data_IF_037500685637
#
_entry.id   IF_037500685637
#
_cell.length_a   1.000
_cell.length_b   1.000
_cell.length_c   1.000
_cell.angle_alpha   90.00
_cell.angle_beta   90.00
_cell.angle_gamma   90.00
#
_symmetry.space_group_name_H-M   'P 1'
#
loop_
_entity.id
_entity.type
_entity.pdbx_description
1 polymer ?
2 non-polymer ?
3 non-polymer ?
4 non-polymer ?
5 non-polymer ?
6 non-polymer ?
7 water ?
#
# COMPACT_ATOMS: atom_id res chain seq x y z
N UNK A 45 3.83 -2.24 -31.72
CA UNK A 45 3.29 -2.00 -33.04
C UNK A 45 2.45 -0.73 -33.07
N UNK A 46 2.05 -0.31 -34.26
CA UNK A 46 1.20 0.87 -34.43
C UNK A 46 -0.25 0.54 -34.06
N UNK A 47 -0.82 -0.43 -34.76
CA UNK A 47 -2.15 -0.91 -34.39
C UNK A 47 -2.02 -1.84 -33.20
N UNK A 48 -3.11 -2.07 -32.49
CA UNK A 48 -3.11 -2.99 -31.35
C UNK A 48 -2.82 -4.39 -31.88
N UNK A 49 -3.40 -4.69 -33.04
CA UNK A 49 -3.17 -5.97 -33.69
C UNK A 49 -1.69 -6.21 -33.96
N UNK A 50 -1.01 -5.17 -34.44
CA UNK A 50 0.42 -5.26 -34.72
C UNK A 50 1.22 -5.47 -33.45
N UNK A 51 0.90 -4.71 -32.41
CA UNK A 51 1.59 -4.87 -31.13
C UNK A 51 1.40 -6.30 -30.62
N UNK A 52 0.17 -6.80 -30.71
CA UNK A 52 -0.14 -8.13 -30.20
C UNK A 52 0.60 -9.25 -30.95
N UNK A 53 0.66 -9.15 -32.26
CA UNK A 53 1.38 -10.14 -33.06
C UNK A 53 2.86 -10.20 -32.67
N UNK A 54 3.46 -9.04 -32.44
CA UNK A 54 4.84 -8.95 -32.01
C UNK A 54 5.00 -9.47 -30.58
N UNK A 55 4.06 -9.12 -29.71
CA UNK A 55 4.12 -9.62 -28.34
C UNK A 55 3.93 -11.14 -28.31
N UNK A 56 3.04 -11.65 -29.16
CA UNK A 56 2.85 -13.09 -29.25
C UNK A 56 4.18 -13.81 -29.45
N UNK A 57 5.04 -13.23 -30.28
CA UNK A 57 6.37 -13.81 -30.50
C UNK A 57 7.18 -13.84 -29.21
N UNK A 58 7.15 -12.74 -28.46
CA UNK A 58 7.87 -12.67 -27.19
C UNK A 58 7.27 -13.64 -26.18
N UNK A 59 5.95 -13.78 -26.22
CA UNK A 59 5.28 -14.70 -25.30
C UNK A 59 5.69 -16.13 -25.59
N UNK A 60 5.69 -16.52 -26.87
CA UNK A 60 6.16 -17.86 -27.24
C UNK A 60 7.60 -18.07 -26.83
N UNK A 61 8.46 -17.08 -27.10
CA UNK A 61 9.86 -17.17 -26.71
C UNK A 61 10.04 -17.32 -25.21
N UNK A 62 9.06 -16.87 -24.44
CA UNK A 62 9.13 -17.00 -22.99
C UNK A 62 8.46 -18.24 -22.43
N UNK A 63 7.95 -19.10 -23.31
CA UNK A 63 7.39 -20.37 -22.87
C UNK A 63 5.88 -20.50 -22.81
N UNK A 64 5.16 -19.47 -23.23
CA UNK A 64 3.69 -19.55 -23.33
C UNK A 64 3.29 -20.33 -24.58
N UNK A 65 2.34 -21.24 -24.44
CA UNK A 65 1.82 -22.01 -25.58
C UNK A 65 0.84 -21.20 -26.42
N UNK A 66 0.75 -21.52 -27.70
CA UNK A 66 -0.09 -20.75 -28.62
C UNK A 66 -1.55 -20.76 -28.21
N UNK A 67 -2.02 -21.90 -27.70
CA UNK A 67 -3.41 -22.07 -27.32
C UNK A 67 -3.76 -21.22 -26.10
N UNK A 68 -2.85 -21.19 -25.12
CA UNK A 68 -3.02 -20.31 -23.96
C UNK A 68 -3.11 -18.86 -24.42
N UNK A 69 -2.18 -18.45 -25.27
CA UNK A 69 -2.14 -17.04 -25.72
C UNK A 69 -3.41 -16.67 -26.45
N UNK A 70 -3.78 -17.48 -27.43
CA UNK A 70 -4.96 -17.17 -28.22
C UNK A 70 -6.24 -17.18 -27.39
N UNK A 71 -6.32 -18.08 -26.40
CA UNK A 71 -7.46 -18.11 -25.49
C UNK A 71 -7.51 -16.86 -24.58
N UNK A 72 -6.35 -16.46 -24.08
CA UNK A 72 -6.22 -15.26 -23.24
C UNK A 72 -6.59 -13.99 -23.99
N UNK A 73 -6.26 -13.92 -25.28
CA UNK A 73 -6.46 -12.68 -26.03
C UNK A 73 -7.73 -12.67 -26.86
N UNK A 74 -8.56 -13.71 -26.70
CA UNK A 74 -9.80 -13.80 -27.44
C UNK A 74 -10.67 -12.58 -27.18
N UNK A 75 -10.90 -11.80 -28.23
CA UNK A 75 -11.76 -10.63 -28.14
C UNK A 75 -11.13 -9.40 -27.52
N UNK A 76 -9.89 -9.52 -27.06
CA UNK A 76 -9.23 -8.42 -26.34
C UNK A 76 -8.89 -7.24 -27.26
N UNK A 77 -9.29 -6.03 -26.83
CA UNK A 77 -8.92 -4.78 -27.46
C UNK A 77 -8.47 -3.82 -26.38
N UNK A 78 -7.85 -2.70 -26.77
CA UNK A 78 -7.44 -1.76 -25.70
C UNK A 78 -8.63 -1.25 -24.91
N UNK A 79 -8.39 -0.97 -23.63
CA UNK A 79 -9.43 -0.47 -22.75
C UNK A 79 -9.11 0.99 -22.37
N UNK A 80 -9.88 1.94 -22.90
CA UNK A 80 -9.65 3.36 -22.63
C UNK A 80 -9.76 3.73 -21.17
N UNK A 81 -10.54 2.96 -20.40
CA UNK A 81 -10.68 3.21 -18.97
C UNK A 81 -9.36 2.98 -18.26
N UNK A 82 -8.60 1.99 -18.75
CA UNK A 82 -7.30 1.67 -18.21
C UNK A 82 -6.29 2.76 -18.61
N UNK A 83 -6.42 3.22 -19.85
CA UNK A 83 -5.54 4.29 -20.32
C UNK A 83 -5.75 5.54 -19.49
N UNK A 84 -7.00 5.88 -19.24
CA UNK A 84 -7.37 7.03 -18.42
C UNK A 84 -6.81 6.92 -17.01
N UNK A 85 -6.96 5.75 -16.39
CA UNK A 85 -6.46 5.55 -15.03
C UNK A 85 -4.94 5.71 -14.98
N UNK A 86 -4.26 5.20 -15.99
CA UNK A 86 -2.81 5.23 -16.08
C UNK A 86 -2.35 6.68 -16.22
N UNK A 87 -3.09 7.44 -16.99
CA UNK A 87 -2.75 8.82 -17.27
C UNK A 87 -3.09 9.75 -16.12
N UNK A 88 -4.16 9.45 -15.39
CA UNK A 88 -4.63 10.35 -14.35
C UNK A 88 -3.66 10.44 -13.18
N UNK A 89 -2.69 11.35 -13.29
CA UNK A 89 -1.88 11.75 -12.14
C UNK A 89 -2.66 12.81 -11.38
N UNK A 90 -3.51 12.48 -10.43
CA UNK A 90 -4.46 13.42 -9.79
C UNK A 90 -4.15 14.83 -9.24
N UNK A 91 -5.24 15.56 -9.05
CA UNK A 91 -5.19 16.89 -8.52
C UNK A 91 -6.12 17.04 -7.32
N UNK A 92 -5.83 16.32 -6.26
CA UNK A 92 -6.60 16.38 -5.01
C UNK A 92 -6.40 15.27 -4.01
N UNK A 93 -6.30 15.76 -2.78
CA UNK A 93 -6.14 15.08 -1.51
C UNK A 93 -7.23 13.96 -1.42
N UNK A 94 -7.37 13.11 -0.39
CA UNK A 94 -6.73 13.03 0.92
C UNK A 94 -7.75 13.84 1.64
N UNK A 95 -7.59 14.30 2.87
CA UNK A 95 -6.44 14.22 3.77
C UNK A 95 -6.47 12.88 4.49
N UNK A 96 -5.39 12.51 5.16
CA UNK A 96 -5.29 11.19 5.77
C UNK A 96 -6.53 10.88 6.62
N UNK A 97 -7.12 11.91 7.23
CA UNK A 97 -8.23 11.68 8.18
C UNK A 97 -9.50 11.25 7.45
N UNK A 98 -9.67 11.66 6.21
CA UNK A 98 -10.82 11.23 5.42
C UNK A 98 -10.57 9.85 4.84
N UNK A 99 -9.32 9.58 4.48
CA UNK A 99 -8.91 8.28 3.98
C UNK A 99 -9.07 7.21 5.05
N UNK A 100 -8.66 7.54 6.27
CA UNK A 100 -8.78 6.64 7.40
C UNK A 100 -10.25 6.44 7.76
N UNK A 101 -11.06 7.48 7.57
CA UNK A 101 -12.49 7.42 7.87
C UNK A 101 -13.20 6.38 7.01
N UNK A 102 -12.81 6.34 5.74
CA UNK A 102 -13.34 5.35 4.82
C UNK A 102 -12.81 3.95 5.13
N UNK A 103 -11.51 3.88 5.42
CA UNK A 103 -10.87 2.61 5.73
C UNK A 103 -11.36 2.00 7.04
N UNK A 104 -11.56 2.86 8.04
CA UNK A 104 -11.95 2.42 9.36
C UNK A 104 -13.46 2.53 9.53
N UNK A 105 -14.16 2.61 8.41
CA UNK A 105 -15.62 2.64 8.44
C UNK A 105 -16.16 1.50 9.29
N UNK A 106 -17.06 1.81 10.24
CA UNK A 106 -17.61 0.74 11.10
C UNK A 106 -18.19 -0.41 10.30
N UNK A 107 -18.67 -0.10 9.10
CA UNK A 107 -19.19 -1.15 8.23
C UNK A 107 -18.08 -2.12 7.82
N UNK A 108 -16.88 -1.59 7.57
CA UNK A 108 -15.77 -2.45 7.15
C UNK A 108 -15.20 -3.20 8.36
N UNK A 109 -15.22 -2.57 9.54
CA UNK A 109 -14.75 -3.25 10.74
C UNK A 109 -15.67 -4.42 11.05
N UNK A 110 -16.96 -4.17 11.04
CA UNK A 110 -17.87 -5.26 11.40
C UNK A 110 -17.84 -6.38 10.35
N UNK A 111 -17.60 -6.04 9.09
CA UNK A 111 -17.57 -7.08 8.05
C UNK A 111 -16.32 -7.95 8.24
N UNK A 112 -15.22 -7.33 8.68
CA UNK A 112 -14.02 -8.10 8.98
C UNK A 112 -14.20 -9.00 10.19
N UNK A 113 -14.91 -8.50 11.21
CA UNK A 113 -15.20 -9.36 12.35
C UNK A 113 -16.06 -10.55 11.94
N UNK A 114 -16.96 -10.31 11.01
CA UNK A 114 -17.85 -11.35 10.51
C UNK A 114 -17.04 -12.39 9.75
N UNK A 115 -16.08 -11.91 8.96
CA UNK A 115 -15.20 -12.80 8.19
C UNK A 115 -14.29 -13.60 9.09
N UNK A 116 -13.79 -12.97 10.16
CA UNK A 116 -12.93 -13.68 11.11
C UNK A 116 -13.69 -14.85 11.75
N UNK A 117 -14.97 -14.65 12.01
CA UNK A 117 -15.78 -15.70 12.60
C UNK A 117 -16.10 -16.79 11.58
N UNK A 118 -16.51 -16.37 10.39
CA UNK A 118 -16.93 -17.27 9.31
C UNK A 118 -15.79 -18.18 8.91
N UNK A 119 -14.59 -17.61 8.82
CA UNK A 119 -13.42 -18.34 8.36
C UNK A 119 -12.45 -18.66 9.50
N UNK A 120 -12.98 -18.77 10.71
CA UNK A 120 -12.14 -18.97 11.89
C UNK A 120 -11.22 -20.19 11.79
N UNK A 121 -11.73 -21.30 11.27
CA UNK A 121 -10.93 -22.51 11.15
C UNK A 121 -9.73 -22.31 10.22
N UNK A 122 -10.00 -21.88 8.99
CA UNK A 122 -8.93 -21.61 8.02
C UNK A 122 -7.93 -20.58 8.56
N UNK A 123 -8.44 -19.49 9.13
CA UNK A 123 -7.56 -18.44 9.65
C UNK A 123 -6.70 -18.93 10.78
N UNK A 124 -7.27 -19.78 11.63
CA UNK A 124 -6.51 -20.41 12.69
C UNK A 124 -5.35 -21.21 12.13
N UNK A 125 -5.62 -21.97 11.08
CA UNK A 125 -4.60 -22.80 10.43
C UNK A 125 -3.54 -21.93 9.74
N UNK A 126 -4.00 -20.88 9.07
CA UNK A 126 -3.07 -19.96 8.40
C UNK A 126 -2.20 -19.21 9.41
N UNK A 127 -2.84 -18.69 10.46
CA UNK A 127 -2.15 -17.96 11.54
C UNK A 127 -1.08 -18.85 12.19
N UNK A 128 -1.44 -20.09 12.47
CA UNK A 128 -0.50 -21.04 13.04
C UNK A 128 0.59 -21.44 12.05
N UNK A 129 0.21 -21.78 10.82
CA UNK A 129 1.20 -22.29 9.87
C UNK A 129 2.21 -21.24 9.39
N UNK A 130 1.75 -20.02 9.13
CA UNK A 130 2.64 -18.99 8.59
C UNK A 130 3.22 -18.04 9.65
N UNK A 131 2.71 -18.17 10.87
CA UNK A 131 3.09 -17.29 11.97
C UNK A 131 2.84 -15.84 11.59
N UNK A 132 1.60 -15.59 11.17
CA UNK A 132 1.15 -14.27 10.81
C UNK A 132 -0.21 -14.09 11.45
N UNK A 133 -0.39 -12.97 12.15
CA UNK A 133 -1.63 -12.72 12.87
C UNK A 133 -2.83 -12.66 11.95
N UNK A 134 -3.87 -13.43 12.29
CA UNK A 134 -5.08 -13.46 11.47
C UNK A 134 -5.69 -12.08 11.28
N UNK A 135 -5.66 -11.24 12.32
CA UNK A 135 -6.26 -9.92 12.21
C UNK A 135 -5.59 -9.05 11.16
N UNK A 136 -4.27 -9.22 10.99
CA UNK A 136 -3.56 -8.46 9.97
C UNK A 136 -3.91 -8.94 8.58
N UNK A 137 -3.95 -10.27 8.40
CA UNK A 137 -4.32 -10.87 7.12
C UNK A 137 -5.71 -10.39 6.71
N UNK A 138 -6.64 -10.44 7.65
CA UNK A 138 -8.01 -10.02 7.35
C UNK A 138 -8.09 -8.51 7.09
N UNK A 139 -7.27 -7.74 7.79
CA UNK A 139 -7.25 -6.30 7.53
C UNK A 139 -6.75 -5.98 6.13
N UNK A 140 -5.70 -6.68 5.69
CA UNK A 140 -5.24 -6.51 4.32
C UNK A 140 -6.32 -6.89 3.31
N UNK A 141 -6.96 -8.03 3.57
CA UNK A 141 -8.08 -8.50 2.74
C UNK A 141 -9.17 -7.43 2.60
N UNK A 142 -9.50 -6.79 3.71
CA UNK A 142 -10.50 -5.71 3.72
C UNK A 142 -10.07 -4.48 2.93
N UNK A 143 -8.81 -4.11 3.08
CA UNK A 143 -8.29 -2.91 2.41
C UNK A 143 -8.09 -3.14 0.91
N UNK A 144 -7.74 -4.37 0.53
CA UNK A 144 -7.43 -4.65 -0.87
C UNK A 144 -8.63 -4.91 -1.76
N UNK A 145 -9.59 -5.68 -1.26
CA UNK A 145 -10.76 -6.04 -2.08
C UNK A 145 -12.05 -6.03 -1.29
N UNK A 146 -12.06 -5.39 -0.13
CA UNK A 146 -13.24 -5.44 0.71
C UNK A 146 -13.66 -6.89 1.02
N UNK A 147 -12.68 -7.72 1.38
CA UNK A 147 -12.88 -9.12 1.74
C UNK A 147 -13.43 -9.91 0.55
N UNK A 148 -13.01 -9.53 -0.65
CA UNK A 148 -13.38 -10.27 -1.85
C UNK A 148 -14.56 -9.73 -2.65
N UNK A 149 -15.20 -8.67 -2.18
CA UNK A 149 -16.39 -8.15 -2.88
C UNK A 149 -16.05 -7.13 -3.97
N UNK A 150 -14.87 -6.53 -3.88
CA UNK A 150 -14.42 -5.57 -4.87
C UNK A 150 -13.02 -5.93 -5.36
N UNK A 151 -12.96 -6.83 -6.32
CA UNK A 151 -11.67 -7.26 -6.88
C UNK A 151 -11.39 -6.45 -8.11
N UNK A 152 -12.39 -5.68 -8.51
CA UNK A 152 -12.30 -4.96 -9.75
C UNK A 152 -13.14 -5.79 -10.71
N UNK A 153 -13.41 -5.22 -11.86
CA UNK A 153 -14.23 -5.87 -12.84
C UNK A 153 -13.48 -5.95 -14.14
N UNK A 154 -12.16 -5.76 -14.10
CA UNK A 154 -11.44 -5.73 -15.36
C UNK A 154 -10.65 -7.01 -15.60
N UNK A 155 -10.67 -7.46 -16.85
CA UNK A 155 -9.87 -8.62 -17.21
C UNK A 155 -8.39 -8.26 -17.20
N UNK A 156 -7.58 -9.02 -16.45
CA UNK A 156 -6.18 -8.72 -16.23
C UNK A 156 -5.38 -8.71 -17.52
N UNK A 157 -5.68 -9.65 -18.42
CA UNK A 157 -4.97 -9.69 -19.69
C UNK A 157 -5.27 -8.44 -20.54
N UNK A 158 -6.54 -8.05 -20.59
CA UNK A 158 -6.91 -6.86 -21.33
C UNK A 158 -6.26 -5.61 -20.76
N UNK A 159 -6.26 -5.53 -19.43
CA UNK A 159 -5.72 -4.34 -18.78
C UNK A 159 -4.21 -4.26 -18.98
N UNK A 160 -3.51 -5.37 -18.79
CA UNK A 160 -2.05 -5.30 -18.93
C UNK A 160 -1.66 -5.15 -20.39
N UNK A 161 -2.41 -5.76 -21.32
CA UNK A 161 -2.13 -5.56 -22.74
C UNK A 161 -2.32 -4.10 -23.14
N UNK A 162 -3.36 -3.48 -22.59
CA UNK A 162 -3.62 -2.06 -22.85
C UNK A 162 -2.41 -1.24 -22.39
N UNK A 163 -1.96 -1.48 -21.17
CA UNK A 163 -0.82 -0.74 -20.64
C UNK A 163 0.48 -1.04 -21.39
N UNK A 164 0.62 -2.28 -21.85
CA UNK A 164 1.83 -2.64 -22.60
C UNK A 164 1.84 -1.93 -23.96
N UNK A 165 0.66 -1.81 -24.56
CA UNK A 165 0.51 -1.22 -25.89
C UNK A 165 0.65 0.29 -25.91
N UNK A 166 0.03 0.98 -24.95
CA UNK A 166 0.03 2.44 -24.95
C UNK A 166 0.08 3.10 -23.59
N UNK A 167 0.48 2.34 -22.57
CA UNK A 167 0.60 2.89 -21.23
C UNK A 167 1.90 3.65 -21.00
N UNK A 168 1.97 4.34 -19.86
CA UNK A 168 3.15 5.12 -19.53
C UNK A 168 4.25 4.26 -18.92
N UNK A 169 3.91 3.05 -18.51
CA UNK A 169 4.88 2.18 -17.88
C UNK A 169 4.88 0.81 -18.54
N UNK A 170 5.29 0.75 -19.81
CA UNK A 170 5.21 -0.50 -20.59
C UNK A 170 6.17 -1.59 -20.13
N UNK A 171 7.27 -1.23 -19.48
CA UNK A 171 8.20 -2.22 -18.97
C UNK A 171 7.51 -3.12 -17.94
N UNK A 172 6.86 -2.45 -16.98
CA UNK A 172 6.06 -3.13 -15.96
C UNK A 172 4.96 -3.95 -16.61
N UNK A 173 4.22 -3.34 -17.54
CA UNK A 173 3.07 -4.02 -18.14
C UNK A 173 3.47 -5.30 -18.87
N UNK A 174 4.54 -5.24 -19.66
CA UNK A 174 5.01 -6.41 -20.41
C UNK A 174 5.42 -7.53 -19.46
N UNK A 175 6.17 -7.19 -18.42
CA UNK A 175 6.63 -8.19 -17.46
C UNK A 175 5.44 -8.85 -16.78
N UNK A 176 4.46 -8.04 -16.39
CA UNK A 176 3.31 -8.57 -15.65
C UNK A 176 2.43 -9.38 -16.57
N UNK A 177 2.32 -8.95 -17.82
CA UNK A 177 1.51 -9.67 -18.80
C UNK A 177 2.06 -11.07 -19.07
N UNK A 178 3.37 -11.19 -19.26
CA UNK A 178 3.94 -12.51 -19.43
C UNK A 178 3.74 -13.40 -18.21
N UNK A 179 3.94 -12.85 -17.01
CA UNK A 179 3.68 -13.61 -15.78
C UNK A 179 2.21 -14.04 -15.70
N UNK A 180 1.30 -13.14 -16.07
CA UNK A 180 -0.13 -13.48 -16.08
C UNK A 180 -0.44 -14.63 -17.02
N UNK A 181 0.21 -14.64 -18.20
CA UNK A 181 0.00 -15.74 -19.12
C UNK A 181 0.53 -17.06 -18.55
N UNK A 182 1.59 -16.99 -17.74
CA UNK A 182 2.12 -18.20 -17.12
C UNK A 182 1.10 -18.75 -16.14
N UNK A 183 0.43 -17.85 -15.42
CA UNK A 183 -0.59 -18.26 -14.47
C UNK A 183 -1.72 -18.98 -15.20
N UNK A 184 -2.13 -18.45 -16.34
CA UNK A 184 -3.20 -19.10 -17.11
C UNK A 184 -2.74 -20.45 -17.62
N UNK A 185 -1.49 -20.52 -18.06
CA UNK A 185 -0.94 -21.78 -18.58
C UNK A 185 -0.90 -22.86 -17.50
N UNK A 186 -0.64 -22.45 -16.27
CA UNK A 186 -0.58 -23.34 -15.10
C UNK A 186 -1.96 -23.74 -14.58
N UNK A 187 -3.00 -23.02 -15.02
CA UNK A 187 -4.38 -23.35 -14.70
C UNK A 187 -4.96 -22.87 -13.37
N UNK A 188 -4.34 -21.87 -12.76
CA UNK A 188 -4.81 -21.40 -11.45
C UNK A 188 -6.22 -20.82 -11.56
N UNK A 189 -6.53 -20.31 -12.75
CA UNK A 189 -7.83 -19.69 -13.00
C UNK A 189 -8.06 -19.68 -14.50
N UNK A 190 -9.32 -19.79 -14.92
CA UNK A 190 -9.62 -19.63 -16.36
C UNK A 190 -9.47 -18.18 -16.80
N UNK A 191 -9.06 -17.93 -18.05
CA UNK A 191 -8.91 -16.57 -18.55
C UNK A 191 -10.14 -15.71 -18.28
N UNK A 192 -11.34 -16.27 -18.49
CA UNK A 192 -12.57 -15.51 -18.28
C UNK A 192 -12.69 -14.91 -16.88
N UNK A 193 -12.07 -15.56 -15.89
CA UNK A 193 -12.25 -15.14 -14.49
C UNK A 193 -11.00 -14.53 -13.90
N UNK A 194 -10.04 -14.23 -14.75
CA UNK A 194 -8.82 -13.58 -14.29
C UNK A 194 -9.06 -12.08 -14.17
N UNK A 195 -9.68 -11.72 -13.05
CA UNK A 195 -10.18 -10.37 -12.80
C UNK A 195 -9.29 -9.58 -11.86
N UNK A 196 -9.28 -8.27 -12.05
CA UNK A 196 -8.49 -7.44 -11.14
C UNK A 196 -8.68 -5.97 -11.46
N UNK A 197 -7.78 -5.16 -10.93
CA UNK A 197 -7.87 -3.71 -11.09
C UNK A 197 -7.23 -3.26 -12.41
N UNK A 198 -7.31 -1.95 -12.70
CA UNK A 198 -6.80 -1.45 -13.98
C UNK A 198 -5.31 -1.67 -14.16
N UNK A 199 -4.59 -1.79 -13.06
CA UNK A 199 -3.13 -1.87 -13.13
C UNK A 199 -2.62 -3.32 -13.05
N UNK A 200 -3.55 -4.27 -13.08
CA UNK A 200 -3.15 -5.67 -13.12
C UNK A 200 -3.08 -6.31 -11.75
N UNK A 201 -3.51 -5.60 -10.71
CA UNK A 201 -3.56 -6.22 -9.39
C UNK A 201 -4.77 -7.17 -9.35
N UNK A 202 -4.56 -8.42 -8.91
CA UNK A 202 -5.51 -9.50 -9.18
C UNK A 202 -6.26 -10.03 -7.96
N UNK A 203 -7.52 -10.38 -8.17
CA UNK A 203 -8.23 -11.20 -7.20
C UNK A 203 -8.44 -10.59 -5.83
N UNK A 204 -8.61 -11.45 -4.83
CA UNK A 204 -8.99 -11.00 -3.51
C UNK A 204 -7.82 -10.37 -2.78
N UNK A 205 -6.62 -10.76 -3.19
CA UNK A 205 -5.38 -10.27 -2.58
C UNK A 205 -4.81 -9.03 -3.27
N UNK A 206 -5.24 -8.78 -4.51
CA UNK A 206 -4.70 -7.72 -5.35
C UNK A 206 -3.20 -7.86 -5.52
N UNK A 207 -2.75 -9.12 -5.63
CA UNK A 207 -1.41 -9.45 -6.08
C UNK A 207 -1.22 -9.07 -7.55
N UNK A 208 -0.10 -8.45 -7.90
CA UNK A 208 0.24 -8.34 -9.33
C UNK A 208 0.78 -9.71 -9.74
N UNK A 209 0.74 -10.03 -11.04
CA UNK A 209 1.11 -11.37 -11.49
C UNK A 209 2.47 -11.89 -10.99
N UNK A 210 3.53 -11.08 -10.99
CA UNK A 210 4.82 -11.63 -10.57
C UNK A 210 4.79 -11.95 -9.08
N UNK A 211 4.01 -11.19 -8.31
CA UNK A 211 3.86 -11.47 -6.89
C UNK A 211 3.06 -12.75 -6.67
N UNK A 212 2.00 -12.94 -7.45
CA UNK A 212 1.28 -14.21 -7.40
C UNK A 212 2.24 -15.37 -7.69
N UNK A 213 3.02 -15.25 -8.75
CA UNK A 213 3.85 -16.39 -9.12
C UNK A 213 4.83 -16.75 -8.01
N UNK A 214 5.34 -15.75 -7.32
CA UNK A 214 6.31 -15.98 -6.26
C UNK A 214 5.67 -16.41 -4.93
N UNK A 215 4.51 -15.85 -4.60
CA UNK A 215 4.00 -16.01 -3.23
C UNK A 215 2.62 -16.61 -3.06
N UNK A 216 1.85 -16.75 -4.13
CA UNK A 216 0.53 -17.36 -3.97
C UNK A 216 0.67 -18.82 -3.52
N UNK A 217 -0.32 -19.26 -2.75
CA UNK A 217 -0.36 -20.57 -2.10
C UNK A 217 -1.59 -21.35 -2.51
N UNK A 218 -1.44 -22.66 -2.67
CA UNK A 218 -2.60 -23.55 -2.81
C UNK A 218 -2.90 -24.13 -1.43
N UNK A 219 -3.85 -23.52 -0.74
CA UNK A 219 -4.14 -23.89 0.62
C UNK A 219 -4.94 -25.20 0.72
N UNK A 220 -5.92 -25.37 -0.16
CA UNK A 220 -6.85 -26.50 -0.02
C UNK A 220 -6.40 -27.76 -0.77
N UNK A 221 -5.37 -27.65 -1.60
CA UNK A 221 -4.77 -28.82 -2.22
C UNK A 221 -5.40 -29.30 -3.52
N UNK A 222 -6.17 -28.46 -4.19
CA UNK A 222 -6.76 -28.88 -5.46
C UNK A 222 -5.81 -28.65 -6.63
N UNK A 223 -4.61 -28.15 -6.33
CA UNK A 223 -3.63 -27.87 -7.36
C UNK A 223 -3.68 -26.48 -7.95
N UNK A 224 -4.68 -25.68 -7.57
CA UNK A 224 -4.81 -24.32 -8.08
C UNK A 224 -4.48 -23.30 -6.99
N UNK A 225 -3.71 -22.28 -7.35
CA UNK A 225 -3.51 -21.13 -6.47
C UNK A 225 -4.56 -20.12 -6.85
N UNK A 226 -5.75 -20.31 -6.32
CA UNK A 226 -6.92 -19.55 -6.78
C UNK A 226 -7.20 -18.37 -5.87
N UNK A 227 -6.54 -17.26 -6.13
CA UNK A 227 -6.73 -16.11 -5.26
C UNK A 227 -8.00 -15.33 -5.66
N UNK A 228 -8.75 -15.88 -6.60
CA UNK A 228 -9.99 -15.25 -7.07
C UNK A 228 -11.22 -15.81 -6.35
N UNK A 229 -11.30 -17.13 -6.33
CA UNK A 229 -12.50 -17.77 -5.80
C UNK A 229 -12.35 -18.60 -4.55
N UNK A 230 -11.12 -18.78 -4.07
CA UNK A 230 -10.89 -19.55 -2.85
C UNK A 230 -10.40 -18.70 -1.68
N UNK A 231 -11.23 -18.55 -0.64
CA UNK A 231 -10.83 -17.74 0.52
C UNK A 231 -9.55 -18.32 1.14
N UNK A 232 -9.47 -19.64 1.23
CA UNK A 232 -8.31 -20.31 1.79
C UNK A 232 -7.03 -19.97 1.06
N UNK A 233 -7.04 -20.11 -0.26
CA UNK A 233 -5.85 -19.76 -1.06
C UNK A 233 -5.52 -18.29 -0.89
N UNK A 234 -6.54 -17.45 -0.90
CA UNK A 234 -6.31 -16.01 -0.80
C UNK A 234 -5.66 -15.64 0.53
N UNK A 235 -6.23 -16.18 1.61
CA UNK A 235 -5.75 -15.85 2.95
C UNK A 235 -4.37 -16.41 3.18
N UNK A 236 -4.13 -17.63 2.75
CA UNK A 236 -2.80 -18.21 2.92
C UNK A 236 -1.77 -17.48 2.09
N UNK A 237 -2.18 -17.01 0.90
CA UNK A 237 -1.27 -16.26 0.05
C UNK A 237 -0.87 -14.94 0.69
N UNK A 238 -1.86 -14.23 1.22
CA UNK A 238 -1.60 -12.95 1.90
C UNK A 238 -0.64 -13.16 3.07
N UNK A 239 -0.89 -14.20 3.85
CA UNK A 239 -0.03 -14.52 5.00
C UNK A 239 1.38 -14.85 4.56
N UNK A 240 1.50 -15.65 3.51
CA UNK A 240 2.81 -16.04 2.98
C UNK A 240 3.63 -14.84 2.55
N UNK A 241 2.97 -13.88 1.90
CA UNK A 241 3.64 -12.64 1.49
C UNK A 241 4.04 -11.78 2.70
N UNK A 242 3.13 -11.64 3.66
CA UNK A 242 3.48 -10.91 4.88
C UNK A 242 4.68 -11.53 5.58
N UNK A 243 4.69 -12.85 5.64
CA UNK A 243 5.77 -13.55 6.35
C UNK A 243 7.09 -13.34 5.61
N UNK A 244 7.06 -13.50 4.29
CA UNK A 244 8.24 -13.22 3.46
C UNK A 244 8.72 -11.78 3.65
N UNK A 245 7.80 -10.87 3.94
CA UNK A 245 8.13 -9.46 4.13
C UNK A 245 8.56 -9.12 5.54
N UNK A 246 8.64 -10.13 6.40
CA UNK A 246 9.30 -9.99 7.69
C UNK A 246 8.37 -9.98 8.89
N UNK A 247 7.11 -10.34 8.69
CA UNK A 247 6.14 -10.28 9.79
C UNK A 247 6.59 -11.07 11.01
N UNK A 248 6.51 -10.45 12.18
CA UNK A 248 6.72 -11.17 13.43
C UNK A 248 5.39 -11.32 14.18
N UNK A 249 4.91 -12.54 14.26
CA UNK A 249 3.62 -12.81 14.88
C UNK A 249 3.55 -12.25 16.31
N UNK A 250 2.45 -11.57 16.62
CA UNK A 250 2.22 -11.07 17.97
C UNK A 250 2.84 -9.72 18.23
N UNK A 251 3.73 -9.26 17.36
CA UNK A 251 4.38 -7.97 17.55
C UNK A 251 3.48 -6.86 17.02
N UNK A 252 3.36 -5.75 17.75
CA UNK A 252 2.53 -4.67 17.20
C UNK A 252 3.14 -4.06 15.93
N UNK A 253 2.30 -3.69 14.97
CA UNK A 253 2.77 -2.89 13.83
C UNK A 253 3.27 -1.54 14.32
N UNK A 254 2.71 -1.10 15.43
CA UNK A 254 3.04 0.21 15.94
C UNK A 254 1.94 0.62 16.89
N UNK A 255 2.03 1.83 17.39
CA UNK A 255 1.07 2.30 18.39
C UNK A 255 1.20 3.80 18.58
N UNK A 256 0.12 4.42 19.03
CA UNK A 256 0.13 5.85 19.23
C UNK A 256 0.96 6.21 20.46
N UNK A 257 1.64 7.35 20.37
CA UNK A 257 2.49 7.82 21.46
C UNK A 257 2.22 9.29 21.75
N UNK A 258 2.69 9.75 22.91
CA UNK A 258 2.66 11.17 23.22
C UNK A 258 4.09 11.70 23.19
N UNK A 259 4.31 12.76 22.42
CA UNK A 259 5.63 13.36 22.30
C UNK A 259 5.80 14.40 23.38
N UNK A 260 7.02 14.53 23.93
CA UNK A 260 7.31 15.51 24.97
C UNK A 260 7.38 16.93 24.40
N UNK A 261 7.14 17.93 25.24
CA UNK A 261 7.24 19.32 24.82
C UNK A 261 8.65 19.60 24.29
N UNK A 262 8.76 20.49 23.32
CA UNK A 262 10.05 20.83 22.74
C UNK A 262 10.72 19.61 22.13
N UNK A 263 9.95 18.84 21.39
CA UNK A 263 10.46 17.63 20.75
C UNK A 263 11.15 17.97 19.44
N UNK A 264 12.18 17.20 19.09
CA UNK A 264 12.89 17.40 17.83
C UNK A 264 12.16 16.69 16.69
N UNK A 265 11.31 17.43 15.98
CA UNK A 265 10.42 16.84 14.98
C UNK A 265 11.14 16.42 13.69
N UNK A 266 12.42 16.78 13.55
CA UNK A 266 13.19 16.34 12.40
C UNK A 266 13.39 14.82 12.46
N UNK A 267 13.13 14.24 13.62
CA UNK A 267 13.29 12.81 13.83
C UNK A 267 12.09 12.00 13.34
N UNK A 268 10.99 12.71 13.08
CA UNK A 268 9.81 12.08 12.49
C UNK A 268 10.07 11.82 11.03
N UNK A 269 10.57 10.62 10.75
CA UNK A 269 11.09 10.29 9.43
C UNK A 269 11.22 8.77 9.30
N UNK A 270 10.55 8.21 8.31
CA UNK A 270 10.52 6.75 8.17
C UNK A 270 11.89 6.17 7.87
N UNK A 271 12.80 7.00 7.39
CA UNK A 271 14.15 6.55 7.06
C UNK A 271 15.04 6.57 8.30
N UNK A 272 14.50 7.05 9.41
CA UNK A 272 15.22 7.06 10.68
C UNK A 272 14.61 6.06 11.65
N UNK A 273 15.42 5.11 12.09
CA UNK A 273 14.97 4.11 13.05
C UNK A 273 15.81 4.14 14.31
N UNK A 274 15.15 3.89 15.44
CA UNK A 274 15.80 3.86 16.74
C UNK A 274 15.09 2.83 17.62
N UNK A 275 15.84 2.22 18.56
CA UNK A 275 15.24 1.30 19.52
C UNK A 275 14.21 1.98 20.41
N UNK A 276 13.14 1.27 20.76
CA UNK A 276 12.10 1.81 21.62
C UNK A 276 12.66 2.41 22.90
N UNK A 277 13.68 1.75 23.45
CA UNK A 277 14.32 2.22 24.67
C UNK A 277 14.91 3.59 24.47
N UNK A 278 15.48 3.82 23.28
CA UNK A 278 16.06 5.11 22.94
C UNK A 278 14.97 6.17 22.76
N UNK A 279 13.84 5.79 22.19
CA UNK A 279 12.71 6.71 22.06
C UNK A 279 12.21 7.08 23.46
N UNK A 280 12.19 6.09 24.34
CA UNK A 280 11.74 6.30 25.72
C UNK A 280 12.69 7.26 26.45
N UNK A 281 14.00 7.10 26.20
CA UNK A 281 15.00 7.94 26.83
C UNK A 281 15.08 9.31 26.18
N UNK A 282 14.20 9.53 25.23
CA UNK A 282 14.09 10.81 24.54
C UNK A 282 12.87 11.56 25.04
N UNK A 283 12.06 10.88 25.83
CA UNK A 283 10.87 11.47 26.41
C UNK A 283 9.58 11.08 25.73
N UNK A 284 9.65 10.13 24.81
CA UNK A 284 8.45 9.61 24.16
C UNK A 284 7.74 8.64 25.10
N UNK A 285 6.45 8.87 25.31
CA UNK A 285 5.66 8.05 26.24
C UNK A 285 4.44 7.43 25.57
N UNK A 286 3.79 6.50 26.27
CA UNK A 286 2.51 5.97 25.83
C UNK A 286 1.51 7.11 25.70
N UNK A 287 0.44 6.89 24.97
CA UNK A 287 -0.45 7.98 24.54
C UNK A 287 -1.13 8.67 25.73
N UNK A 288 -1.33 7.95 26.82
CA UNK A 288 -1.90 8.55 28.03
C UNK A 288 -0.84 8.89 29.08
N UNK A 289 0.42 8.86 28.67
CA UNK A 289 1.53 9.07 29.59
C UNK A 289 2.00 7.76 30.16
N UNK A 290 3.20 7.77 30.74
CA UNK A 290 3.78 6.54 31.26
C UNK A 290 4.58 5.81 30.21
N UNK A 291 5.32 4.78 30.61
CA UNK A 291 6.26 4.02 29.77
C UNK A 291 5.65 3.34 28.55
N UNK A 292 6.49 3.08 27.56
CA UNK A 292 6.09 2.36 26.35
C UNK A 292 6.01 0.85 26.63
N UNK A 293 5.40 0.08 25.72
CA UNK A 293 5.19 -1.36 25.86
C UNK A 293 6.45 -2.12 26.27
N UNK A 294 6.29 -3.13 27.14
CA UNK A 294 7.43 -3.81 27.74
C UNK A 294 7.91 -4.98 26.89
N UNK A 295 9.19 -5.29 27.01
CA UNK A 295 9.78 -6.40 26.27
C UNK A 295 10.30 -6.01 24.89
N UNK A 296 9.66 -5.00 24.29
CA UNK A 296 10.02 -4.52 22.95
C UNK A 296 11.22 -3.57 22.97
N UNK A 297 11.79 -3.37 24.15
CA UNK A 297 12.80 -2.33 24.39
C UNK A 297 13.88 -2.21 23.32
N UNK A 298 14.22 -3.33 22.68
CA UNK A 298 15.25 -3.33 21.65
C UNK A 298 14.73 -3.21 20.22
N UNK A 299 13.41 -3.17 20.05
CA UNK A 299 12.80 -3.09 18.72
C UNK A 299 13.06 -1.75 18.04
N UNK A 300 13.51 -1.80 16.79
CA UNK A 300 13.70 -0.59 16.00
C UNK A 300 12.34 -0.01 15.63
N UNK A 301 12.21 1.31 15.75
CA UNK A 301 10.96 1.98 15.41
C UNK A 301 11.22 3.35 14.79
N UNK A 302 10.28 3.80 13.96
CA UNK A 302 10.28 5.14 13.40
C UNK A 302 9.07 5.91 13.90
N UNK A 303 9.20 7.23 13.88
CA UNK A 303 8.13 8.12 14.29
C UNK A 303 7.31 8.57 13.10
N UNK A 304 6.01 8.29 13.12
CA UNK A 304 5.11 8.65 12.04
C UNK A 304 4.13 9.74 12.49
N UNK A 305 4.14 10.85 11.77
CA UNK A 305 3.22 11.97 12.03
C UNK A 305 2.39 12.20 10.79
N UNK A 306 1.28 11.47 10.65
CA UNK A 306 0.56 11.51 9.37
C UNK A 306 -0.06 12.87 9.06
N UNK A 307 -0.24 13.72 10.08
CA UNK A 307 -0.80 15.04 9.84
C UNK A 307 0.07 16.15 10.44
N UNK A 308 1.38 15.90 10.53
CA UNK A 308 2.30 16.89 11.05
C UNK A 308 2.25 16.99 12.57
N UNK A 309 2.97 17.96 13.12
CA UNK A 309 3.16 18.05 14.56
C UNK A 309 1.92 18.31 15.38
N UNK A 310 0.86 18.83 14.76
CA UNK A 310 -0.36 19.13 15.48
C UNK A 310 -1.28 17.92 15.57
N UNK A 311 -0.94 16.85 14.85
CA UNK A 311 -1.75 15.65 14.84
C UNK A 311 -1.21 14.53 15.70
N UNK A 312 -1.83 13.35 15.59
CA UNK A 312 -1.42 12.19 16.38
C UNK A 312 -0.05 11.68 15.93
N UNK A 313 0.66 11.04 16.85
CA UNK A 313 2.01 10.56 16.59
C UNK A 313 2.03 9.05 16.82
N UNK A 314 2.80 8.33 16.00
CA UNK A 314 2.86 6.88 16.12
C UNK A 314 4.29 6.43 16.08
N UNK A 315 4.64 5.48 16.93
CA UNK A 315 5.88 4.75 16.72
C UNK A 315 5.53 3.52 15.92
N UNK A 316 6.23 3.29 14.80
CA UNK A 316 5.91 2.15 13.95
C UNK A 316 7.11 1.21 13.85
N UNK A 317 6.80 -0.08 13.93
CA UNK A 317 7.81 -1.13 14.09
C UNK A 317 7.96 -1.94 12.80
N UNK A 318 8.72 -3.04 12.88
CA UNK A 318 9.07 -3.81 11.71
C UNK A 318 7.85 -4.32 10.94
N UNK A 319 6.80 -4.69 11.67
CA UNK A 319 5.60 -5.18 10.98
C UNK A 319 4.93 -4.10 10.14
N UNK A 320 5.07 -2.83 10.54
CA UNK A 320 4.63 -1.73 9.69
C UNK A 320 5.41 -1.73 8.36
N UNK A 321 6.73 -1.99 8.44
CA UNK A 321 7.55 -2.07 7.23
C UNK A 321 7.11 -3.24 6.33
N UNK A 322 6.71 -4.35 6.95
CA UNK A 322 6.16 -5.48 6.20
C UNK A 322 4.90 -5.10 5.42
N UNK A 323 4.00 -4.35 6.05
CA UNK A 323 2.81 -3.90 5.35
C UNK A 323 3.15 -2.98 4.18
N UNK A 324 4.19 -2.17 4.34
CA UNK A 324 4.61 -1.27 3.26
C UNK A 324 5.08 -2.06 2.04
N UNK A 325 5.55 -3.28 2.26
CA UNK A 325 5.98 -4.12 1.14
C UNK A 325 4.79 -4.55 0.33
N UNK A 326 3.63 -4.58 0.98
CA UNK A 326 2.39 -4.95 0.32
C UNK A 326 1.91 -3.78 -0.52
N UNK A 327 2.01 -2.59 0.05
CA UNK A 327 1.61 -1.35 -0.60
C UNK A 327 2.40 -0.20 0.01
N UNK A 328 3.32 0.38 -0.76
CA UNK A 328 4.28 1.34 -0.21
C UNK A 328 3.68 2.73 -0.03
N UNK A 329 2.78 2.84 0.94
CA UNK A 329 2.10 4.08 1.32
C UNK A 329 1.93 4.08 2.83
N UNK A 330 2.45 5.08 3.53
CA UNK A 330 2.33 5.08 4.99
C UNK A 330 0.87 5.24 5.43
N UNK A 331 0.06 5.93 4.62
CA UNK A 331 -1.35 6.04 4.93
C UNK A 331 -2.04 4.67 4.88
N UNK A 332 -1.71 3.92 3.84
CA UNK A 332 -2.24 2.57 3.68
C UNK A 332 -1.83 1.70 4.87
N UNK A 333 -0.55 1.74 5.21
CA UNK A 333 -0.05 0.84 6.23
C UNK A 333 -0.63 1.21 7.58
N UNK A 334 -0.80 2.51 7.82
CA UNK A 334 -1.47 2.96 9.05
C UNK A 334 -2.92 2.49 9.11
N UNK A 335 -3.64 2.60 7.99
CA UNK A 335 -5.02 2.12 7.92
C UNK A 335 -5.11 0.60 8.16
N UNK A 336 -4.20 -0.17 7.56
CA UNK A 336 -4.22 -1.60 7.79
C UNK A 336 -4.01 -1.94 9.26
N UNK A 337 -3.04 -1.28 9.89
CA UNK A 337 -2.77 -1.53 11.29
C UNK A 337 -3.92 -1.14 12.19
N UNK A 338 -4.47 0.05 11.97
CA UNK A 338 -5.63 0.46 12.77
C UNK A 338 -6.85 -0.42 12.51
N UNK A 339 -7.07 -0.87 11.27
CA UNK A 339 -8.18 -1.79 10.98
C UNK A 339 -7.99 -3.11 11.72
N UNK A 340 -6.77 -3.68 11.65
CA UNK A 340 -6.47 -4.90 12.39
C UNK A 340 -6.79 -4.74 13.88
N UNK A 341 -6.33 -3.62 14.46
CA UNK A 341 -6.61 -3.32 15.87
C UNK A 341 -8.10 -3.18 16.17
N UNK A 342 -8.83 -2.60 15.20
CA UNK A 342 -10.26 -2.34 15.36
C UNK A 342 -11.07 -3.62 15.53
N UNK A 343 -10.63 -4.71 14.89
CA UNK A 343 -11.34 -5.98 15.01
C UNK A 343 -11.46 -6.43 16.46
N UNK A 344 -10.47 -6.07 17.28
CA UNK A 344 -10.46 -6.44 18.69
C UNK A 344 -10.82 -5.28 19.61
N UNK A 345 -11.44 -4.24 19.06
CA UNK A 345 -11.89 -3.12 19.86
C UNK A 345 -10.85 -2.04 20.06
N UNK A 346 -9.74 -2.13 19.32
CA UNK A 346 -8.72 -1.11 19.35
C UNK A 346 -8.88 -0.12 18.21
N UNK A 347 -7.79 0.45 17.76
CA UNK A 347 -7.84 1.37 16.64
C UNK A 347 -8.35 2.75 17.01
N UNK A 348 -8.46 3.00 18.30
CA UNK A 348 -8.86 4.31 18.78
C UNK A 348 -7.66 5.27 18.73
N UNK A 349 -7.88 6.45 18.16
CA UNK A 349 -6.83 7.46 18.11
C UNK A 349 -7.14 8.54 19.14
N UNK A 350 -6.18 8.79 20.02
CA UNK A 350 -6.38 9.69 21.14
C UNK A 350 -6.13 11.15 20.75
N UNK A 351 -5.05 11.40 20.01
CA UNK A 351 -4.74 12.75 19.58
C UNK A 351 -5.72 13.25 18.55
N UNK A 352 -6.14 14.50 18.65
CA UNK A 352 -7.09 15.06 17.68
C UNK A 352 -6.44 15.26 16.31
N UNK A 353 -7.22 15.09 15.24
CA UNK A 353 -6.76 15.40 13.90
C UNK A 353 -6.89 16.91 13.68
N UNK A 354 -5.87 17.54 13.08
CA UNK A 354 -5.98 18.98 12.79
C UNK A 354 -7.13 19.30 11.85
N UNK A 355 -7.94 20.30 12.19
CA UNK A 355 -9.09 20.68 11.36
C UNK A 355 -8.68 21.20 10.00
N UNK A 356 -7.49 21.80 9.93
CA UNK A 356 -7.07 22.50 8.72
C UNK A 356 -6.23 21.64 7.80
N UNK A 357 -6.23 20.35 8.03
CA UNK A 357 -5.48 19.43 7.20
C UNK A 357 -6.12 19.34 5.81
N UNK A 358 -5.58 20.11 4.88
CA UNK A 358 -6.00 20.05 3.48
C UNK A 358 -4.76 19.76 2.63
N UNK A 359 -4.58 18.48 2.27
CA UNK A 359 -3.36 18.04 1.57
C UNK A 359 -3.14 18.77 0.25
N UNK A 360 -1.88 18.89 -0.12
CA UNK A 360 -1.52 19.58 -1.35
C UNK A 360 -1.86 18.72 -2.57
N UNK A 361 -2.45 19.35 -3.58
CA UNK A 361 -2.72 18.71 -4.85
C UNK A 361 -1.42 18.46 -5.60
N UNK A 362 -1.52 17.77 -6.73
CA UNK A 362 -0.34 17.53 -7.57
C UNK A 362 0.33 18.84 -7.95
N UNK A 363 -0.49 19.79 -8.41
CA UNK A 363 -0.02 21.10 -8.83
C UNK A 363 0.71 21.82 -7.69
N UNK A 364 0.12 21.77 -6.50
CA UNK A 364 0.70 22.42 -5.33
C UNK A 364 1.98 21.75 -4.84
N UNK A 365 2.09 20.44 -5.04
CA UNK A 365 3.30 19.74 -4.61
C UNK A 365 4.47 20.14 -5.52
N UNK A 366 4.16 20.36 -6.78
CA UNK A 366 5.18 20.79 -7.72
C UNK A 366 5.53 22.24 -7.45
N UNK A 367 4.52 23.05 -7.13
CA UNK A 367 4.77 24.46 -6.83
C UNK A 367 5.63 24.56 -5.58
N UNK A 368 5.34 23.69 -4.61
CA UNK A 368 6.08 23.67 -3.35
C UNK A 368 7.54 23.37 -3.59
N UNK A 369 7.81 22.35 -4.42
CA UNK A 369 9.19 21.98 -4.72
C UNK A 369 9.91 23.14 -5.41
N UNK A 370 9.23 23.79 -6.35
CA UNK A 370 9.85 24.92 -7.04
C UNK A 370 10.13 26.08 -6.09
N UNK A 371 9.20 26.36 -5.18
CA UNK A 371 9.37 27.48 -4.24
C UNK A 371 10.47 27.19 -3.23
N UNK A 372 10.58 25.93 -2.84
CA UNK A 372 11.64 25.52 -1.91
C UNK A 372 12.99 25.72 -2.56
N UNK A 373 13.10 25.27 -3.82
CA UNK A 373 14.35 25.41 -4.56
C UNK A 373 14.72 26.88 -4.75
N UNK A 374 13.73 27.72 -5.00
CA UNK A 374 13.96 29.15 -5.22
C UNK A 374 14.42 29.86 -3.95
N UNK A 375 14.06 29.31 -2.80
CA UNK A 375 14.43 29.91 -1.52
C UNK A 375 15.78 29.37 -1.04
N UNK A 376 16.35 28.45 -1.82
CA UNK A 376 17.63 27.87 -1.50
C UNK A 376 17.59 26.56 -0.73
N UNK A 377 16.40 25.98 -0.58
CA UNK A 377 16.28 24.68 0.07
C UNK A 377 16.01 23.63 -1.00
N UNK A 378 17.07 22.94 -1.40
CA UNK A 378 17.01 22.06 -2.56
C UNK A 378 16.28 20.75 -2.25
N UNK A 379 15.12 20.53 -2.88
CA UNK A 379 14.31 19.35 -2.65
C UNK A 379 14.67 18.21 -3.60
N UNK A 380 15.65 18.45 -4.46
CA UNK A 380 15.98 17.50 -5.52
C UNK A 380 15.08 17.70 -6.73
N UNK A 381 14.96 16.65 -7.54
CA UNK A 381 14.18 16.73 -8.77
C UNK A 381 12.76 17.21 -8.51
N UNK A 382 12.29 18.16 -9.32
CA UNK A 382 10.91 18.62 -9.18
C UNK A 382 9.99 17.62 -9.86
N UNK A 383 9.45 16.71 -9.06
CA UNK A 383 8.65 15.61 -9.61
C UNK A 383 7.24 15.53 -9.04
N UNK A 384 6.92 16.41 -8.10
CA UNK A 384 5.60 16.42 -7.51
C UNK A 384 5.37 15.32 -6.49
N UNK A 385 6.45 14.63 -6.13
CA UNK A 385 6.38 13.58 -5.13
C UNK A 385 7.13 13.98 -3.86
N UNK A 386 6.40 14.09 -2.74
CA UNK A 386 7.02 14.41 -1.47
C UNK A 386 7.65 13.18 -0.84
N UNK A 387 8.96 13.02 -1.02
CA UNK A 387 9.70 11.95 -0.39
C UNK A 387 10.80 12.52 0.48
N UNK A 388 11.85 11.73 0.73
CA UNK A 388 12.88 12.09 1.70
C UNK A 388 13.64 13.37 1.36
N UNK A 389 14.01 13.55 0.10
CA UNK A 389 14.72 14.74 -0.32
C UNK A 389 13.87 15.99 -0.17
N UNK A 390 12.59 15.89 -0.54
CA UNK A 390 11.70 17.04 -0.40
C UNK A 390 11.45 17.33 1.08
N UNK A 391 11.24 16.28 1.87
CA UNK A 391 11.02 16.48 3.30
C UNK A 391 12.23 17.14 3.95
N UNK A 392 13.43 16.83 3.47
CA UNK A 392 14.64 17.44 3.97
C UNK A 392 14.60 18.95 3.72
N UNK A 393 14.15 19.33 2.53
CA UNK A 393 14.05 20.73 2.16
C UNK A 393 12.92 21.43 2.90
N UNK A 394 11.83 20.70 3.12
CA UNK A 394 10.71 21.26 3.87
C UNK A 394 11.17 21.59 5.29
N UNK A 395 11.88 20.65 5.91
CA UNK A 395 12.37 20.85 7.28
C UNK A 395 13.28 22.07 7.40
N UNK A 396 14.16 22.27 6.42
CA UNK A 396 15.08 23.42 6.48
C UNK A 396 14.29 24.71 6.35
N UNK A 397 13.28 24.70 5.48
CA UNK A 397 12.41 25.86 5.33
C UNK A 397 11.58 26.14 6.57
N UNK A 398 11.04 25.08 7.18
CA UNK A 398 10.32 25.23 8.44
C UNK A 398 11.23 25.83 9.50
N UNK A 399 12.45 25.32 9.61
CA UNK A 399 13.39 25.86 10.58
C UNK A 399 13.69 27.34 10.30
N UNK A 400 13.81 27.72 9.03
CA UNK A 400 14.05 29.12 8.67
C UNK A 400 12.92 30.03 9.17
N UNK A 401 11.68 29.53 9.10
CA UNK A 401 10.53 30.30 9.56
C UNK A 401 10.29 30.18 11.06
N UNK A 402 11.05 29.31 11.72
CA UNK A 402 10.88 29.12 13.15
C UNK A 402 9.75 28.15 13.49
N UNK A 403 9.33 27.36 12.51
CA UNK A 403 8.26 26.37 12.69
C UNK A 403 8.81 25.00 13.10
N UNK A 404 8.00 24.19 13.80
CA UNK A 404 8.43 22.82 14.08
C UNK A 404 8.80 22.10 12.77
N UNK A 405 9.91 21.36 12.78
CA UNK A 405 10.45 20.81 11.55
C UNK A 405 9.94 19.39 11.31
N UNK A 406 8.64 19.25 11.08
CA UNK A 406 8.05 17.93 10.96
C UNK A 406 8.10 17.38 9.53
N UNK A 407 8.52 18.21 8.57
CA UNK A 407 8.66 17.78 7.19
C UNK A 407 7.34 17.58 6.50
N UNK A 408 6.28 18.09 7.11
CA UNK A 408 4.93 17.93 6.61
C UNK A 408 4.43 19.24 6.01
N UNK A 409 4.30 19.29 4.67
CA UNK A 409 3.95 20.51 3.96
C UNK A 409 2.45 20.80 4.00
N UNK A 410 2.09 22.06 4.19
CA UNK A 410 0.69 22.46 4.30
C UNK A 410 0.42 23.66 3.42
N UNK A 411 -0.85 23.94 3.13
CA UNK A 411 -1.20 25.17 2.40
C UNK A 411 -0.58 26.41 3.05
N UNK A 412 -0.47 26.43 4.38
CA UNK A 412 0.13 27.56 5.11
C UNK A 412 1.60 27.76 4.72
N UNK A 413 2.34 26.65 4.60
CA UNK A 413 3.72 26.72 4.15
C UNK A 413 3.82 27.29 2.74
N UNK A 414 2.96 26.81 1.85
CA UNK A 414 2.98 27.29 0.48
C UNK A 414 2.65 28.79 0.42
N UNK A 415 1.71 29.24 1.25
CA UNK A 415 1.34 30.66 1.29
C UNK A 415 2.51 31.52 1.76
N UNK A 416 3.15 31.06 2.83
CA UNK A 416 4.28 31.78 3.42
C UNK A 416 5.42 31.88 2.40
N UNK A 417 5.60 30.84 1.59
CA UNK A 417 6.62 30.84 0.56
C UNK A 417 6.35 31.87 -0.53
N UNK A 418 5.07 32.03 -0.88
CA UNK A 418 4.66 33.08 -1.81
C UNK A 418 4.67 34.43 -1.08
N UNK A 419 4.77 34.37 0.24
CA UNK A 419 4.76 35.55 1.11
C UNK A 419 3.55 36.43 0.87
X LIG B 1 -6.45 -24.12 -4.28
X LIG C 1 -12.77 -0.72 -3.04
X LIG C 1 -12.42 0.65 -3.26
X LIG C 1 -11.94 0.78 -4.57
X LIG C 1 -11.53 2.12 -5.11
X LIG C 1 -11.59 3.12 -4.40
X LIG C 1 -11.00 2.21 -6.59
X LIG C 1 -11.18 1.02 -2.18
X LIG C 1 -11.64 1.28 -1.07
X LIG C 1 -10.19 -0.34 -2.18
X LIG C 1 -9.43 -0.28 -3.28
X LIG C 1 -11.05 -1.53 -2.28
X LIG C 1 -11.71 -1.49 -3.41
X LIG C 1 -12.08 -1.54 -1.18
X LIG C 1 -13.02 -0.98 -1.60
X LIG C 1 -11.00 2.34 -0.36
X LIG C 1 -12.06 3.08 0.42
X LIG C 1 -13.55 -0.96 -3.57
X LIG C 1 -13.18 1.22 -3.11
X LIG C 1 -11.90 0.04 -5.11
X LIG C 1 -10.19 1.71 -6.67
X LIG C 1 -11.66 1.85 -7.18
X LIG C 1 -10.84 3.13 -6.81
X LIG C 1 -10.67 1.80 -2.51
X LIG C 1 -9.65 -0.38 -1.39
X LIG C 1 -10.48 -2.35 -2.23
X LIG C 1 -12.31 -2.46 -0.95
X LIG C 1 -11.74 -1.09 -0.40
X LIG C 1 -10.33 1.96 0.27
X LIG C 1 -12.59 2.43 0.95
X LIG C 1 -12.65 3.55 -0.20
X LIG C 1 -11.65 3.71 1.02
X LIG D 1 -8.16 -0.99 -3.15
X LIG D 1 -7.73 -1.49 -4.51
X LIG D 1 -6.34 -2.12 -4.47
X LIG D 1 -5.38 -1.15 -3.83
X LIG D 1 -5.93 -0.72 -2.48
X LIG D 1 -4.96 0.28 -1.76
X LIG D 1 -9.42 -2.27 -6.14
X LIG D 1 -10.33 -3.43 -6.59
X LIG D 1 -8.62 -2.49 -4.99
X LIG D 1 -5.90 -2.46 -5.78
X LIG D 1 -4.15 -1.81 -3.68
X LIG D 1 -7.15 -0.12 -2.66
X LIG D 1 -5.45 1.61 -1.93
X LIG D 1 -9.40 -1.22 -6.77
X LIG D 1 -8.28 -1.75 -2.54
X LIG D 1 -7.72 -0.75 -5.13
X LIG D 1 -6.38 -2.91 -3.94
X LIG D 1 -5.28 -0.40 -4.38
X LIG D 1 -6.05 -1.53 -1.90
X LIG D 1 -4.92 0.06 -0.79
X LIG D 1 -4.07 0.21 -2.16
X LIG D 1 -9.88 -4.29 -6.41
X LIG D 1 -10.51 -3.35 -7.56
X LIG D 1 -11.19 -3.39 -6.07
X LIG D 1 -8.65 -3.30 -4.56
X LIG D 1 -5.21 -3.07 -5.72
X LIG D 1 -3.51 -1.33 -4.08
X LIG D 1 -4.80 2.13 -2.35
X LIG E 1 2.98 -3.71 -5.62
X LIG E 1 3.15 -5.15 -5.04
X LIG E 1 4.57 -5.60 -4.64
X LIG E 1 5.52 -5.18 -5.70
X LIG E 1 5.41 -3.67 -5.78
X LIG E 1 6.65 -3.09 -6.41
X LIG E 1 1.38 -6.66 -4.20
X LIG E 1 0.38 -6.87 -3.14
X LIG E 1 2.11 -5.56 -4.09
X LIG E 1 1.76 -3.76 -6.29
X LIG E 1 4.37 -6.99 -4.61
X LIG E 1 6.78 -5.61 -5.28
X LIG E 1 4.14 -3.44 -6.45
X LIG E 1 6.72 -1.69 -6.18
X LIG E 1 1.49 -7.45 -5.13
X LIG E 1 2.97 -2.91 -4.89
X LIG E 1 2.95 -5.74 -5.94
X LIG E 1 4.98 -5.20 -3.71
X LIG E 1 5.32 -5.59 -6.70
X LIG E 1 5.38 -3.14 -4.83
X LIG E 1 6.63 -3.27 -7.48
X LIG E 1 7.52 -3.56 -5.96
X LIG E 1 0.45 -7.90 -2.77
X LIG E 1 -0.62 -6.69 -3.53
X LIG E 1 0.57 -6.18 -2.31
X LIG E 1 1.95 -4.95 -3.29
X LIG E 1 1.77 -3.12 -7.02
X LIG E 1 3.51 -7.19 -4.26
X LIG E 1 7.46 -5.18 -5.81
X LIG E 1 6.04 -1.44 -5.54
X LIG F 1 11.89 12.43 -3.86
X LIG F 1 11.35 13.28 -2.75
X LIG F 1 11.10 11.14 -3.95
X LIG F 1 13.33 12.10 -3.50
X LIG F 1 11.82 13.19 -5.07
X LIG F 1 12.16 14.40 -2.48
X LIG F 1 10.76 10.75 -5.27
X LIG F 1 13.40 11.72 -2.13
X LIG F 1 11.28 12.73 -1.94
X LIG F 1 10.47 13.60 -3.01
X LIG F 1 10.27 11.24 -3.43
X LIG F 1 11.63 10.42 -3.54
X LIG F 1 13.65 11.36 -4.06
X LIG F 1 13.90 12.89 -3.65
X LIG F 1 10.96 13.49 -5.18
X LIG F 1 12.40 13.90 -5.01
X LIG F 1 12.06 12.66 -5.78
X LIG F 1 12.74 14.52 -3.14
X LIG F 1 10.61 11.47 -5.76
X LIG F 1 12.71 11.20 -1.94
X LIG G 1 9.82 -5.49 -22.48
X LIG G 1 9.76 -6.79 -22.99
X LIG G 1 9.71 -4.50 -23.63
X LIG G 1 9.11 -5.18 -24.75
X LIG G 1 9.56 -4.74 -26.03
X LIG G 1 8.37 -4.30 -26.87
X LIG G 1 8.52 -4.84 -28.20
X LIG G 1 9.08 -5.34 -21.85
X LIG G 1 10.66 -5.35 -22.01
X LIG G 1 8.95 -6.96 -23.26
X LIG G 1 9.15 -3.73 -23.36
X LIG G 1 10.61 -4.19 -23.88
X LIG G 1 10.19 -3.99 -25.92
X LIG G 1 10.01 -5.47 -26.47
X LIG G 1 7.55 -4.63 -26.47
X LIG G 1 8.34 -3.31 -26.92
X LIG G 1 8.51 -4.19 -28.79
#
# INVERSE_FOLDING_TARGET
>A
GSHMQKNPTVEYNQPAAPLQTKAPFSGAGPAASVPAGAPNEAQPGQSFEQWRDAFRQQALAGGIDAQTFDRAFAGVQPDPAVVEADRSQPEFTRPVWKYLEGALDPLRVRQGQARLAQHARILGEVDARYAVDADAVVAIWGMESNYGSHMGNKNVIRSLATLAYEGRRPEFAHAQLLAALKILQHGDVPASFMIGSWAGAMGQTQFIPTTHNQYAVDFDGDGKRDIWGSPGDALASTANYLKASGWIAGQPWGFEVRLPAGFDYSLAELTIRKPLGEWQGMGVQGVNGGPLPSGLSGEQASLLLPAGHRGPAFLVLHNFRAILKYNNSSAYALAVGLLADSFKGGGRIVGAWPLEDVPLSRSQRIELQRQLAARGHDPGAVDGIIGANTRKAIRACQQEFGWPADGYPTPALLDRLRTP
>B hetero
1 CA CA
>C hetero
1 AH0 C1 C2 N2 C7 O7 C8 C3 O3 C4 O4 C5 O5 C6 O6 CA CB H1 H2 HN2 H81 H82 H83 H3 H4 H5 H61 H62 HA HB1 HB2 HB3
>D hetero
1 NAG C1 C2 C3 C4 C5 C6 C7 C8 N2 O3 O4 O5 O6 O7 H1 H2 H3 H4 H5 H61 H62 H81 H82 H83 HN2 HO3 HO4 HO6
>E hetero
1 NAG C1 C2 C3 C4 C5 C6 C7 C8 N2 O1 O3 O4 O5 O6 O7 H1 H2 H3 H4 H5 H61 H62 H81 H82 H83 HN2 HO1 HO3 HO4 HO6
>F hetero
1 TRS C C1 C2 C3 N O1 O2 O3 H11 H12 H21 H22 H31 H32 HN1 HN2 HN3 HO1 HO2 HO3
>G hetero
1 PEG C1 O1 C2 O2 C3 C4 O4 H11 H12 HO1 H21 H22 H31 H32 H41 H42 HO4
#
